data_IF_151711846975
#
_entry.id   IF_151711846975
#
_cell.length_a   1.000
_cell.length_b   1.000
_cell.length_c   1.000
_cell.angle_alpha   90.00
_cell.angle_beta   90.00
_cell.angle_gamma   90.00
#
_symmetry.space_group_name_H-M   'P 1'
#
loop_
_entity.id
_entity.type
_entity.pdbx_description
1 polymer ?
#
# COMPACT_ATOMS: atom_id res chain seq x y z
N UNK A 1 -5.61 10.13 8.51
CA UNK A 1 -7.17 10.52 8.01
C UNK A 1 -7.29 9.75 6.64
N UNK A 2 -8.26 8.92 6.43
CA UNK A 2 -8.38 8.65 5.05
C UNK A 2 -8.85 9.90 4.30
N UNK A 3 -8.53 10.35 2.91
CA UNK A 3 -9.19 10.96 2.15
C UNK A 3 -10.61 10.83 1.68
N UNK A 4 -12.07 11.77 2.33
CA UNK A 4 -13.07 11.73 1.56
C UNK A 4 -12.91 11.28 -0.05
N UNK A 5 -13.93 10.59 -0.76
CA UNK A 5 -14.03 10.58 -1.92
C UNK A 5 -14.86 11.53 -3.06
N UNK A 6 -14.61 12.03 -3.83
CA UNK A 6 -15.77 13.21 -4.39
C UNK A 6 -16.88 12.88 -3.90
N UNK A 7 -17.68 11.95 -4.66
CA UNK A 7 -19.70 11.62 -3.84
C UNK A 7 -19.06 11.95 -2.52
N UNK A 8 -18.47 11.44 -1.22
CA UNK A 8 -18.56 11.66 0.09
C UNK A 8 -18.58 13.28 0.28
N UNK A 9 -17.51 13.92 -0.14
CA UNK A 9 -17.22 15.84 -0.26
C UNK A 9 -18.34 16.31 -0.90
N UNK A 10 -19.06 15.65 -1.84
CA UNK A 10 -20.19 16.72 -2.21
C UNK A 10 -21.34 16.71 -1.52
N UNK A 11 -21.78 15.21 -1.36
CA UNK A 11 -22.79 14.82 0.00
C UNK A 11 -22.62 15.48 1.16
N UNK A 12 -21.55 15.83 1.63
CA UNK A 12 -21.04 16.19 3.18
C UNK A 12 -21.23 17.88 2.78
N UNK A 13 -21.18 18.30 1.88
CA UNK A 13 -21.68 19.77 1.42
C UNK A 13 -22.42 20.14 1.29
N UNK A 14 -23.59 19.27 0.73
CA UNK A 14 -25.22 19.58 0.38
C UNK A 14 -25.58 19.15 1.73
N UNK A 15 -25.27 18.49 2.61
CA UNK A 15 -25.67 18.11 4.21
C UNK A 15 -25.37 19.63 4.80
N UNK A 16 -24.67 19.67 4.64
CA UNK A 16 -24.24 20.59 5.31
C UNK A 16 -25.13 22.31 5.07
N UNK A 17 -25.00 22.98 3.85
CA UNK A 17 -25.88 23.54 3.26
C UNK A 17 -27.15 23.23 3.61
N UNK A 18 -27.59 22.47 3.24
CA UNK A 18 -29.42 22.24 3.84
C UNK A 18 -29.49 22.56 5.52
N UNK A 19 -28.29 21.75 6.28
CA UNK A 19 -28.44 22.19 7.90
C UNK A 19 -28.12 23.58 8.22
N UNK A 20 -27.54 24.10 7.40
CA UNK A 20 -27.50 25.71 7.58
C UNK A 20 -28.47 26.20 7.54
N UNK A 21 -28.65 26.23 6.05
CA UNK A 21 -30.50 26.93 5.69
C UNK A 21 -31.61 26.54 6.80
N UNK A 22 -31.79 25.32 7.34
CA UNK A 22 -32.69 25.00 7.90
C UNK A 22 -32.46 25.39 9.54
N UNK A 23 -30.88 25.66 10.38
CA UNK A 23 -31.10 26.72 11.32
C UNK A 23 -30.94 27.81 11.29
N UNK A 24 -31.02 28.77 10.30
CA UNK A 24 -30.97 29.91 9.81
C UNK A 24 -32.73 30.65 9.83
N UNK A 25 -33.56 29.25 9.10
CA UNK A 25 -35.01 29.32 9.21
C UNK A 25 -35.47 29.15 10.68
N UNK A 26 -35.14 28.27 11.31
CA UNK A 26 -35.12 28.19 12.75
C UNK A 26 -35.26 29.75 13.78
N UNK A 27 -33.68 30.11 13.67
CA UNK A 27 -33.61 31.16 14.10
C UNK A 27 -34.05 32.58 13.91
N UNK A 28 -34.69 32.20 12.99
CA UNK A 28 -35.68 33.46 12.08
C UNK A 28 -36.91 33.94 12.56
N UNK A 29 -37.80 32.64 13.13
CA UNK A 29 -38.93 32.54 13.82
C UNK A 29 -39.24 33.92 14.88
N UNK A 30 -37.52 34.15 14.97
CA UNK A 30 -37.66 35.32 16.59
C UNK A 30 -37.05 36.92 15.55
N UNK A 31 -37.35 37.13 14.46
CA UNK A 31 -36.95 38.09 13.74
C UNK A 31 -36.83 38.60 12.03
N UNK A 32 -37.83 39.59 11.90
CA UNK A 32 -37.71 39.40 10.12
C UNK A 32 -36.73 39.87 9.27
N UNK A 33 -36.21 39.11 8.47
CA UNK A 33 -35.28 39.54 7.28
C UNK A 33 -35.53 38.35 6.36
N UNK A 34 -35.78 39.15 5.15
CA UNK A 34 -36.65 37.87 3.70
C UNK A 34 -35.39 36.61 3.27
N UNK A 35 -35.51 35.62 3.32
CA UNK A 35 -35.25 34.30 2.80
C UNK A 35 -34.72 34.27 1.64
N UNK A 36 -33.13 34.03 1.38
CA UNK A 36 -32.39 33.84 0.14
C UNK A 36 -32.60 32.71 -0.47
N UNK A 37 -33.65 31.51 -0.16
CA UNK A 37 -34.11 30.48 -0.58
C UNK A 37 -35.39 30.03 -0.84
N UNK A 38 -36.06 28.87 -1.10
CA UNK A 38 -37.00 28.69 -0.57
C UNK A 38 -37.09 27.08 -0.30
N UNK A 39 -38.72 26.83 0.19
CA UNK A 39 -38.88 25.32 0.73
C UNK A 39 -38.24 24.73 0.20
N UNK A 40 -39.05 25.03 -1.68
CA UNK A 40 -38.73 24.09 -2.66
C UNK A 40 -37.71 24.02 -2.92
N UNK A 41 -36.50 24.88 -3.16
CA UNK A 41 -35.53 24.61 -3.50
C UNK A 41 -34.07 23.98 -2.28
N UNK A 42 -34.66 23.62 -1.12
CA UNK A 42 -34.51 22.79 -0.03
C UNK A 42 -34.47 21.17 -0.20
N UNK A 43 -36.11 21.26 -0.59
CA UNK A 43 -36.14 20.24 -1.14
C UNK A 43 -35.81 19.11 -2.45
N UNK A 44 -35.94 20.06 -3.86
CA UNK A 44 -34.97 20.09 -4.85
C UNK A 44 -33.61 19.22 -4.44
N UNK A 45 -32.82 20.24 -3.60
CA UNK A 45 -31.65 19.80 -3.13
C UNK A 45 -31.50 18.47 -2.06
N UNK A 46 -32.35 18.31 -1.52
CA UNK A 46 -32.58 16.97 -0.78
C UNK A 46 -32.61 15.74 -1.84
N UNK A 47 -33.38 15.95 -2.91
CA UNK A 47 -33.74 14.87 -4.18
C UNK A 47 -32.65 15.10 -4.93
N UNK A 48 -32.05 15.64 -5.01
CA UNK A 48 -30.22 15.88 -5.78
C UNK A 48 -29.66 14.77 -4.80
N UNK A 49 -29.26 15.14 -3.52
CA UNK A 49 -28.63 13.82 -2.45
C UNK A 49 -29.47 12.72 -2.84
N UNK A 50 -30.28 12.54 -2.77
CA UNK A 50 -31.33 11.35 -2.65
C UNK A 50 -30.80 10.37 -4.69
N UNK A 51 -30.97 11.30 -5.20
CA UNK A 51 -30.38 10.63 -6.39
C UNK A 51 -28.71 10.73 -6.64
N UNK A 52 -27.93 10.91 -6.04
CA UNK A 52 -26.30 11.12 -5.97
C UNK A 52 -26.15 9.77 -5.45
N UNK A 53 -27.09 9.54 -4.15
CA UNK A 53 -26.69 8.16 -3.04
C UNK A 53 -27.17 6.98 -3.43
N UNK A 54 -28.32 7.08 -4.86
CA UNK A 54 -28.51 5.90 -5.96
C UNK A 54 -27.19 5.28 -6.45
N UNK A 55 -26.35 6.30 -6.99
CA UNK A 55 -24.93 5.98 -8.18
C UNK A 55 -24.18 5.50 -7.05
N UNK A 56 -23.61 4.75 -7.60
CA UNK A 56 -22.05 4.79 -7.24
C UNK A 56 -20.96 5.75 -7.40
N UNK A 57 -21.17 6.07 -8.57
CA UNK A 57 -20.19 7.28 -8.81
C UNK A 57 -20.69 8.16 -9.28
N UNK A 58 -20.49 9.78 -9.20
CA UNK A 58 -20.99 10.71 -9.70
C UNK A 58 -20.66 11.16 -11.29
N UNK A 59 -19.37 10.28 -11.69
CA UNK A 59 -19.25 10.44 -13.27
C UNK A 59 -19.91 9.20 -13.78
N UNK A 60 -19.68 9.08 -15.09
CA UNK A 60 -19.85 8.00 -16.01
C UNK A 60 -18.12 7.32 -16.08
N UNK A 61 -18.17 6.20 -16.12
CA UNK A 61 -17.00 5.79 -16.14
C UNK A 61 -16.28 5.02 -17.11
N UNK A 62 -15.09 6.19 -17.69
CA UNK A 62 -14.33 6.00 -19.17
C UNK A 62 -13.45 4.83 -19.18
N UNK A 63 -13.70 4.30 -19.88
CA UNK A 63 -12.04 3.14 -19.98
C UNK A 63 -11.40 3.55 -20.80
N UNK A 64 -10.41 3.80 -20.04
CA UNK A 64 -8.62 4.16 -20.12
C UNK A 64 -8.05 2.62 -20.48
N UNK A 65 -7.25 2.91 -21.94
CA UNK A 65 -6.64 1.94 -22.57
C UNK A 65 -5.34 1.08 -21.58
N UNK A 66 -4.99 0.13 -21.28
CA UNK A 66 -4.37 -0.80 -20.28
C UNK A 66 -2.80 -1.56 -21.34
N UNK A 67 -2.00 -0.78 -20.66
CA UNK A 67 -0.67 -1.58 -20.76
C UNK A 67 -0.63 -3.22 -20.60
N UNK A 68 -1.11 -3.89 -21.75
CA UNK A 68 -1.00 -5.77 -21.12
C UNK A 68 0.20 -6.00 -21.80
N UNK A 69 0.83 -5.57 -22.48
CA UNK A 69 2.14 -6.30 -22.96
C UNK A 69 3.28 -6.64 -22.02
N UNK A 70 3.77 -5.32 -21.04
CA UNK A 70 4.16 -5.57 -19.96
C UNK A 70 4.47 -6.89 -19.61
N UNK A 71 3.22 -7.20 -18.70
CA UNK A 71 2.61 -8.63 -18.10
C UNK A 71 2.53 -10.16 -19.01
N UNK A 72 2.86 -9.88 -20.54
CA UNK A 72 3.11 -10.68 -21.37
C UNK A 72 4.47 -11.41 -20.94
N UNK A 73 5.33 -9.90 -21.43
CA UNK A 73 6.39 -10.38 -21.42
C UNK A 73 7.19 -11.16 -19.69
N UNK A 74 6.93 -10.82 -19.08
CA UNK A 74 6.99 -10.95 -17.37
C UNK A 74 8.02 -12.36 -17.35
N UNK A 75 7.36 -13.06 -17.72
CA UNK A 75 8.16 -14.74 -17.62
C UNK A 75 9.32 -14.50 -18.42
N UNK A 76 9.49 -14.01 -19.96
CA UNK A 76 10.24 -14.25 -21.23
C UNK A 76 11.75 -13.31 -20.41
N UNK A 77 11.79 -12.58 -19.30
CA UNK A 77 12.67 -11.95 -19.13
C UNK A 77 13.68 -12.54 -19.54
N UNK A 78 15.33 -12.33 -18.92
CA UNK A 78 16.36 -13.10 -18.58
C UNK A 78 16.29 -13.31 -16.77
N UNK A 79 17.10 -13.82 -16.21
CA UNK A 79 17.15 -13.80 -14.79
C UNK A 79 17.46 -12.60 -13.91
N UNK A 80 18.20 -12.08 -14.86
CA UNK A 80 18.86 -10.33 -14.35
C UNK A 80 17.78 -9.36 -14.26
N UNK A 81 17.12 -9.26 -15.40
CA UNK A 81 16.05 -8.07 -15.72
C UNK A 81 15.01 -8.44 -14.51
N UNK A 82 14.97 -10.06 -14.59
CA UNK A 82 13.57 -10.88 -14.12
C UNK A 82 13.75 -10.03 -11.88
N UNK A 83 14.78 -10.17 -11.80
CA UNK A 83 15.55 -9.84 -10.38
C UNK A 83 15.67 -8.48 -9.77
N UNK A 84 16.09 -8.31 -11.29
CA UNK A 84 16.07 -6.42 -11.09
C UNK A 84 14.67 -5.56 -10.67
N UNK A 85 13.56 -6.24 -11.61
CA UNK A 85 11.88 -5.63 -11.48
C UNK A 85 11.39 -6.34 -9.68
N UNK A 86 11.53 -7.58 -9.44
CA UNK A 86 10.92 -8.14 -8.34
C UNK A 86 11.81 -8.50 -7.59
N UNK A 87 12.90 -8.01 -7.20
CA UNK A 87 14.34 -8.89 -6.35
C UNK A 87 14.05 -9.62 -5.75
N UNK A 88 13.30 -10.73 -6.70
CA UNK A 88 13.75 -11.94 -6.47
C UNK A 88 13.80 -13.63 -7.68
N UNK A 89 14.59 -14.26 -7.57
CA UNK A 89 14.81 -15.19 -8.61
C UNK A 89 13.36 -15.71 -9.28
N UNK A 90 13.35 -16.15 -10.15
CA UNK A 90 12.34 -17.02 -11.11
C UNK A 90 12.00 -18.15 -10.62
N UNK A 91 12.99 -18.82 -9.98
CA UNK A 91 12.57 -20.70 -9.36
C UNK A 91 11.88 -20.27 -8.07
N UNK A 92 12.23 -18.95 -7.04
CA UNK A 92 11.98 -18.61 -5.88
C UNK A 92 10.61 -17.97 -5.78
N UNK A 93 10.26 -17.31 -6.89
CA UNK A 93 9.17 -17.07 -7.10
C UNK A 93 7.51 -17.82 -7.72
N UNK A 94 8.16 -18.51 -8.51
CA UNK A 94 7.61 -19.75 -8.89
C UNK A 94 6.74 -20.46 -8.00
N UNK A 95 7.94 -21.27 -6.78
CA UNK A 95 7.69 -21.62 -5.41
C UNK A 95 6.44 -21.17 -4.53
N UNK A 96 6.97 -19.34 -4.25
CA UNK A 96 6.12 -18.73 -3.78
C UNK A 96 4.88 -18.47 -4.25
N UNK A 97 4.57 -18.24 -5.38
CA UNK A 97 3.65 -18.25 -6.05
C UNK A 97 2.63 -19.32 -6.06
N UNK A 98 3.17 -20.60 -5.91
CA UNK A 98 2.40 -22.22 -6.10
C UNK A 98 2.12 -22.59 -4.23
N UNK A 99 2.65 -21.49 -3.23
CA UNK A 99 2.52 -21.49 -1.75
C UNK A 99 1.07 -20.92 -1.57
N UNK A 100 1.27 -19.60 -2.33
CA UNK A 100 0.16 -18.88 -1.64
C UNK A 100 -0.83 -19.03 -2.54
N UNK A 101 -0.76 -19.46 -3.97
CA UNK A 101 -1.90 -19.80 -4.58
C UNK A 101 -3.58 -20.32 -3.89
N UNK A 102 -3.75 -20.68 -2.68
CA UNK A 102 -4.24 -21.87 -2.33
C UNK A 102 -5.21 -20.77 -1.07
N UNK A 103 -4.75 -20.14 -0.98
CA UNK A 103 -4.93 -18.95 0.35
C UNK A 103 -6.59 -18.24 -0.02
N UNK A 104 -7.33 -18.09 1.27
CA UNK A 104 -8.45 -17.63 0.75
C UNK A 104 -8.75 -16.23 0.38
N UNK A 105 -7.83 -15.23 0.69
CA UNK A 105 -7.80 -13.93 0.15
C UNK A 105 -7.82 -13.94 -1.43
N UNK A 106 -7.19 -14.73 -2.37
CA UNK A 106 -7.42 -14.83 -3.47
C UNK A 106 -8.42 -16.23 -4.45
N UNK A 107 -9.30 -16.63 -3.37
CA UNK A 107 -10.48 -16.97 -3.51
C UNK A 107 -11.88 -15.59 -4.31
N UNK A 108 -12.01 -16.19 -5.70
CA UNK A 108 -13.29 -15.53 -5.91
C UNK A 108 -14.68 -15.12 -4.93
N UNK A 109 -15.45 -14.36 -4.47
CA UNK A 109 -16.24 -13.85 -3.71
C UNK A 109 -17.85 -14.00 -4.54
N UNK A 110 -17.98 -15.14 -5.57
CA UNK A 110 -18.72 -15.20 -6.79
C UNK A 110 -19.19 -13.25 -7.83
N UNK A 111 -18.16 -12.87 -7.22
CA UNK A 111 -18.75 -11.43 -8.11
C UNK A 111 -18.32 -11.58 -9.74
N UNK A 112 -18.89 -11.81 -10.35
CA UNK A 112 -18.58 -11.75 -11.93
C UNK A 112 -17.76 -11.26 -12.57
N UNK A 113 -16.73 -10.77 -12.20
CA UNK A 113 -15.29 -10.64 -12.68
C UNK A 113 -14.46 -11.92 -12.05
N UNK A 114 -13.57 -12.70 -13.02
CA UNK A 114 -12.03 -13.28 -12.04
C UNK A 114 -11.33 -12.22 -11.90
N UNK A 115 -10.78 -12.83 -10.46
CA UNK A 115 -9.68 -12.35 -9.74
C UNK A 115 -8.15 -12.66 -10.91
N UNK A 116 -7.61 -11.47 -11.19
CA UNK A 116 -6.79 -11.72 -11.45
C UNK A 116 -5.80 -12.77 -11.31
N UNK A 117 -4.93 -13.77 -12.08
CA UNK A 117 -4.20 -14.63 -11.21
C UNK A 117 -2.80 -14.19 -10.76
N UNK A 118 -2.61 -15.18 -9.45
CA UNK A 118 -1.45 -14.61 -8.26
C UNK A 118 -0.54 -13.80 -8.45
N UNK A 119 -0.09 -14.77 -9.70
CA UNK A 119 1.72 -14.52 -9.86
C UNK A 119 1.98 -12.83 -10.10
N UNK A 120 0.81 -12.26 -10.85
CA UNK A 120 0.62 -11.03 -11.41
C UNK A 120 0.72 -10.31 -10.48
N UNK A 121 -0.58 -10.64 -8.97
CA UNK A 121 -0.65 -10.31 -8.16
C UNK A 121 0.70 -10.04 -6.82
N UNK A 122 1.32 -10.95 -6.99
CA UNK A 122 3.07 -11.19 -6.26
C UNK A 122 3.24 -10.25 -7.11
N UNK A 123 3.97 -10.66 -8.19
CA UNK A 123 4.53 -9.45 -8.98
C UNK A 123 4.95 -8.04 -8.74
N UNK A 124 3.17 -7.72 -8.94
CA UNK A 124 3.25 -6.15 -8.81
C UNK A 124 3.27 -5.87 -7.27
N UNK A 125 3.02 -6.52 -5.94
CA UNK A 125 3.42 -6.12 -5.10
C UNK A 125 5.11 -6.07 -4.49
N UNK A 126 5.97 -7.06 -4.72
CA UNK A 126 7.49 -7.43 -4.49
C UNK A 126 8.08 -6.15 -5.51
N UNK A 127 7.62 -5.72 -6.76
CA UNK A 127 8.06 -4.95 -7.43
C UNK A 127 7.85 -3.20 -6.88
N UNK A 128 6.34 -3.29 -6.01
CA UNK A 128 6.22 -2.61 -5.49
C UNK A 128 7.16 -2.25 -4.29
N UNK A 129 7.57 -2.77 -3.59
CA UNK A 129 8.16 -3.22 -1.76
C UNK A 129 9.56 -2.57 -2.46
N UNK A 130 10.12 -3.44 -3.71
CA UNK A 130 11.41 -3.98 -4.01
C UNK A 130 11.78 -1.92 -4.46
N UNK A 131 11.24 -0.89 -4.93
CA UNK A 131 11.40 0.58 -5.35
C UNK A 131 10.33 1.71 -4.69
N UNK A 132 10.34 0.63 -3.33
CA UNK A 132 9.65 1.96 -2.20
C UNK A 132 10.84 2.79 -1.80
N UNK A 133 10.83 4.13 -2.50
CA UNK A 133 11.56 4.78 -1.58
C UNK A 133 12.11 5.79 -3.52
N UNK A 134 12.37 4.81 -4.40
CA UNK A 134 12.87 5.32 -6.00
C UNK A 134 12.30 6.34 -6.16
N UNK A 135 11.36 6.70 -6.14
CA UNK A 135 10.33 7.75 -6.86
C UNK A 135 9.27 6.73 -7.87
N UNK A 136 8.76 5.27 -7.51
CA UNK A 136 7.72 4.58 -8.00
C UNK A 136 6.69 4.46 -7.65
N UNK A 137 5.42 5.56 -8.11
CA UNK A 137 4.23 5.57 -7.48
C UNK A 137 3.53 4.48 -7.95
N UNK A 138 2.47 4.52 -7.28
CA UNK A 138 1.37 3.70 -7.09
C UNK A 138 0.50 3.58 -9.35
N UNK A 139 0.80 4.62 -9.55
CA UNK A 139 -0.15 5.14 -10.52
C UNK A 139 0.94 4.91 -11.58
N UNK A 140 2.05 4.92 -11.09
CA UNK A 140 3.60 4.11 -12.38
C UNK A 140 3.12 2.83 -12.75
N UNK A 141 3.17 1.78 -11.49
CA UNK A 141 3.18 0.29 -11.46
C UNK A 141 1.60 0.37 -12.01
N UNK A 142 0.69 0.85 -12.05
CA UNK A 142 -0.62 0.37 -12.51
C UNK A 142 -0.39 0.59 -13.83
N UNK A 143 -0.19 1.75 -14.15
CA UNK A 143 0.28 1.98 -16.13
C UNK A 143 1.42 0.89 -16.46
N UNK A 144 2.31 0.25 -15.83
CA UNK A 144 2.79 -0.25 -16.30
C UNK A 144 2.49 -1.87 -16.23
N UNK A 145 1.70 -2.45 -15.80
CA UNK A 145 0.98 -3.97 -15.50
C UNK A 145 -0.14 -3.78 -16.11
N UNK A 146 -0.66 -2.77 -16.44
CA UNK A 146 -1.92 -2.46 -17.49
C UNK A 146 -3.10 -2.88 -15.89
N UNK A 147 -3.29 -2.65 -14.85
CA UNK A 147 -4.25 -2.25 -13.67
C UNK A 147 -4.58 -1.09 -13.58
N UNK A 148 -5.19 -1.40 -12.46
CA UNK A 148 -6.00 0.07 -12.18
C UNK A 148 -5.42 0.54 -10.52
N UNK A 149 -5.17 1.69 -10.38
CA UNK A 149 -4.19 1.80 -9.10
C UNK A 149 -4.77 1.17 -7.95
N UNK A 150 -6.42 1.62 -7.26
CA UNK A 150 -6.45 0.40 -6.29
C UNK A 150 -6.42 -0.79 -6.51
N UNK A 151 -6.13 -1.42 -7.70
CA UNK A 151 -5.55 -3.06 -7.67
C UNK A 151 -4.26 -2.57 -7.01
N UNK A 152 -2.97 -2.05 -7.31
CA UNK A 152 -2.02 -2.31 -6.98
C UNK A 152 -2.23 -2.50 -5.26
N UNK A 153 -2.87 -1.43 -4.78
CA UNK A 153 -3.29 -1.45 -2.86
C UNK A 153 -3.78 -2.45 -2.49
N UNK A 154 -4.99 -2.99 -3.41
CA UNK A 154 -5.68 -4.47 -3.29
C UNK A 154 -4.63 -5.80 -3.46
N UNK A 155 -3.28 -5.58 -4.48
CA UNK A 155 -3.14 -6.93 -4.95
C UNK A 155 -2.17 -7.40 -3.63
N UNK A 156 -1.17 -5.78 -3.01
CA UNK A 156 -0.29 -5.32 -2.20
C UNK A 156 -0.81 -6.14 -0.85
N UNK A 157 -2.14 -5.58 -0.32
CA UNK A 157 -3.10 -6.21 0.99
C UNK A 157 -2.99 -7.66 0.82
N UNK A 158 -3.44 -7.95 0.09
CA UNK A 158 -3.60 -9.72 -0.41
C UNK A 158 -2.43 -10.31 -0.05
N UNK A 159 -1.36 -10.07 -0.89
CA UNK A 159 -0.14 -10.68 -0.25
C UNK A 159 0.47 -11.00 0.55
N UNK A 160 0.26 -9.66 1.18
CA UNK A 160 0.90 -9.50 2.62
C UNK A 160 0.16 -10.13 3.76
N UNK A 161 -1.19 -10.20 3.11
CA UNK A 161 -1.84 -11.28 4.15
C UNK A 161 -1.77 -12.46 3.80
N UNK A 162 -1.23 -13.06 2.51
CA UNK A 162 -1.49 -14.36 2.76
C UNK A 162 0.11 -14.80 2.72
N UNK A 163 1.12 -13.80 2.72
CA UNK A 163 2.81 -13.82 3.16
C UNK A 163 3.07 -13.66 4.68
N UNK A 164 1.96 -13.19 5.97
CA UNK A 164 2.25 -12.78 6.84
C UNK A 164 1.42 -14.39 7.53
N UNK A 165 0.39 -15.01 6.76
CA UNK A 165 0.37 -16.15 7.51
C UNK A 165 1.09 -17.39 7.21
N UNK A 166 2.02 -17.36 5.92
CA UNK A 166 2.90 -18.22 5.71
C UNK A 166 4.36 -17.86 6.55
N UNK A 167 4.66 -16.55 7.25
CA UNK A 167 5.41 -16.36 7.65
C UNK A 167 6.12 -17.26 9.19
N UNK A 168 4.86 -17.77 9.83
CA UNK A 168 5.70 -18.96 10.61
C UNK A 168 6.25 -19.42 10.79
N UNK A 169 6.15 -20.09 9.83
CA UNK A 169 6.64 -21.51 9.04
C UNK A 169 8.10 -21.58 9.09
N UNK A 170 9.08 -20.03 8.46
CA UNK A 170 10.31 -19.90 7.64
C UNK A 170 10.82 -18.75 8.77
N UNK A 171 10.49 -17.88 9.56
CA UNK A 171 10.72 -16.67 10.38
C UNK A 171 10.51 -17.59 11.90
N UNK A 172 11.62 -18.05 12.65
CA UNK A 172 11.85 -18.74 14.33
C UNK A 172 12.76 -18.42 14.74
N UNK A 173 13.08 -17.89 15.83
CA UNK A 173 13.89 -17.99 16.52
C UNK A 173 14.78 -19.73 16.56
N UNK A 174 15.82 -19.31 16.29
CA UNK A 174 16.78 -21.28 16.25
C UNK A 174 16.94 -21.73 17.42
N UNK A 175 16.94 -22.85 17.57
CA UNK A 175 16.69 -23.53 18.35
C UNK A 175 18.45 -23.70 19.31
N UNK A 176 18.36 -24.21 20.62
CA UNK A 176 20.02 -24.11 21.21
C UNK A 176 20.84 -24.76 20.99
N UNK A 177 20.69 -25.59 19.96
CA UNK A 177 21.62 -26.39 19.39
C UNK A 177 22.24 -26.00 17.94
N UNK A 178 21.46 -25.31 17.21
CA UNK A 178 21.29 -24.31 16.22
C UNK A 178 22.07 -22.49 16.43
N UNK A 179 21.28 -22.28 17.46
CA UNK A 179 21.79 -21.38 18.46
C UNK A 179 23.66 -21.43 18.21
N UNK A 180 23.71 -22.52 18.74
CA UNK A 180 25.86 -22.85 19.08
C UNK A 180 26.37 -23.18 18.06
N UNK A 181 25.65 -23.64 16.83
CA UNK A 181 25.81 -24.08 15.37
C UNK A 181 26.51 -22.58 15.04
N UNK A 182 25.82 -22.05 15.39
CA UNK A 182 25.32 -20.75 14.05
C UNK A 182 26.97 -19.53 14.59
N UNK A 183 26.69 -19.72 16.18
CA UNK A 183 27.62 -18.96 16.99
C UNK A 183 29.55 -19.08 16.71
N UNK A 184 29.53 -20.72 16.64
CA UNK A 184 30.62 -21.36 15.95
C UNK A 184 30.86 -20.59 14.82
N UNK A 185 30.04 -21.17 13.95
CA UNK A 185 30.23 -20.67 12.11
C UNK A 185 30.72 -19.04 12.38
N UNK A 186 29.88 -18.21 13.00
CA UNK A 186 30.04 -16.52 13.12
C UNK A 186 31.43 -16.18 14.05
N UNK A 187 31.54 -17.37 14.39
CA UNK A 187 32.87 -16.89 15.18
C UNK A 187 34.43 -16.82 14.78
N UNK A 188 34.13 -18.52 13.91
CA UNK A 188 35.19 -19.06 13.11
C UNK A 188 35.54 -17.95 12.06
N UNK A 189 34.20 -17.41 11.21
CA UNK A 189 34.52 -16.93 9.71
C UNK A 189 34.61 -15.28 10.02
N UNK A 190 34.00 -14.88 11.05
CA UNK A 190 33.84 -13.66 11.05
C UNK A 190 34.83 -12.61 12.49
N UNK A 191 35.08 -13.89 13.67
CA UNK A 191 35.65 -13.00 14.78
C UNK A 191 34.48 -12.97 15.59
N UNK A 192 33.26 -13.33 15.42
CA UNK A 192 31.96 -12.57 16.61
C UNK A 192 31.79 -13.16 17.43
N UNK A 193 32.17 -13.75 18.48
CA UNK A 193 31.42 -14.64 19.17
C UNK A 193 29.83 -14.13 19.76
N UNK A 194 29.61 -15.73 20.08
CA UNK A 194 28.46 -15.35 20.69
C UNK A 194 27.00 -14.97 19.65
N UNK A 195 27.65 -14.69 18.46
CA UNK A 195 26.55 -14.24 17.31
C UNK A 195 25.65 -15.43 16.44
N UNK A 196 24.38 -14.93 16.94
CA UNK A 196 23.11 -15.74 16.43
C UNK A 196 22.46 -15.59 15.06
N UNK A 197 22.48 -13.90 14.85
CA UNK A 197 21.51 -14.20 13.67
C UNK A 197 22.04 -12.23 13.34
N UNK A 198 22.23 -11.78 11.92
CA UNK A 198 22.06 -10.66 11.29
C UNK A 198 20.57 -9.89 11.40
N UNK A 199 20.42 -8.72 11.75
CA UNK A 199 19.58 -8.11 11.73
C UNK A 199 20.05 -7.10 11.06
N UNK A 200 19.15 -6.13 10.17
CA UNK A 200 19.43 -5.45 9.88
C UNK A 200 19.39 -3.50 10.46
N UNK A 201 20.16 -2.40 9.63
CA UNK A 201 21.44 -2.10 10.27
C UNK A 201 20.29 -1.19 11.66
N UNK A 202 20.97 -1.76 12.92
CA UNK A 202 20.33 -0.63 14.02
C UNK A 202 21.59 0.73 14.03
N UNK A 203 20.81 1.61 13.72
CA UNK A 203 21.14 2.91 14.29
C UNK A 203 21.07 3.40 15.47
N UNK A 204 21.93 3.59 16.21
CA UNK A 204 21.95 4.76 17.03
C UNK A 204 22.09 6.20 17.30
N UNK A 205 20.83 6.58 17.25
CA UNK A 205 21.05 8.19 16.90
C UNK A 205 21.58 9.16 18.08
N UNK A 206 22.42 9.97 17.00
CA UNK A 206 23.37 11.04 17.77
C UNK A 206 22.62 11.89 18.34
N UNK A 207 22.66 12.80 19.06
CA UNK A 207 22.04 13.83 20.09
C UNK A 207 22.31 15.28 18.88
N UNK A 208 23.38 15.08 18.71
CA UNK A 208 24.40 15.96 17.93
C UNK A 208 24.84 15.54 16.80
N UNK A 209 25.10 16.79 15.52
CA UNK A 209 25.35 16.51 14.25
C UNK A 209 27.72 16.36 14.81
N UNK A 210 28.13 15.15 14.57
CA UNK A 210 29.51 15.03 14.82
C UNK A 210 30.01 16.54 14.02
N UNK A 211 31.41 16.96 15.18
CA UNK A 211 32.36 17.62 14.49
C UNK A 211 32.64 17.91 13.38
N UNK A 212 33.56 16.53 13.30
CA UNK A 212 33.93 15.74 12.16
C UNK A 212 33.49 14.88 11.36
N UNK A 213 33.37 15.33 9.86
CA UNK A 213 32.34 14.98 8.99
C UNK A 213 31.00 14.40 9.47
N UNK A 214 30.20 15.46 9.97
CA UNK A 214 29.07 14.97 10.30
C UNK A 214 27.82 14.59 8.97
N UNK A 215 28.27 15.02 7.81
CA UNK A 215 27.33 14.41 6.77
C UNK A 215 27.24 13.65 6.85
N UNK A 216 28.53 12.05 6.92
CA UNK A 216 28.21 11.20 7.02
C UNK A 216 27.41 10.47 7.80
N UNK A 217 27.04 11.14 8.72
CA UNK A 217 26.20 10.39 9.63
C UNK A 217 25.10 10.59 9.54
N UNK A 218 24.58 11.31 8.68
CA UNK A 218 22.95 11.63 8.49
C UNK A 218 22.30 10.50 7.47
N UNK A 219 21.28 10.12 8.48
CA UNK A 219 20.94 8.81 7.68
C UNK A 219 19.77 9.19 6.65
N UNK A 220 19.16 8.31 5.84
CA UNK A 220 17.83 8.37 5.29
C UNK A 220 16.53 8.73 6.11
N UNK A 221 16.69 8.82 7.06
CA UNK A 221 15.21 8.85 8.27
C UNK A 221 15.94 10.44 8.94
N UNK A 222 16.99 11.21 8.14
CA UNK A 222 16.81 12.55 8.65
C UNK A 222 17.55 13.21 9.72
N UNK A 223 17.82 12.12 10.35
CA UNK A 223 18.86 12.30 11.46
C UNK A 223 20.15 12.06 11.55
N UNK A 224 21.24 12.36 12.70
CA UNK A 224 22.20 12.14 12.61
C UNK A 224 22.64 10.51 13.15
N UNK A 225 22.93 9.55 12.88
CA UNK A 225 23.55 8.38 13.52
C UNK A 225 24.65 7.41 13.28
N UNK A 226 25.01 6.66 13.85
CA UNK A 226 25.86 5.52 13.95
C UNK A 226 24.85 4.42 13.53
N UNK A 227 25.39 3.89 12.23
CA UNK A 227 25.25 2.38 11.96
C UNK A 227 26.31 1.57 12.93
N UNK A 228 25.59 0.74 13.85
CA UNK A 228 25.79 -0.51 14.92
C UNK A 228 26.25 -1.93 14.99
N UNK A 229 26.00 -2.21 13.12
CA UNK A 229 26.04 -3.37 12.35
C UNK A 229 27.85 -3.02 12.47
N UNK A 230 28.65 -3.45 13.18
CA UNK A 230 29.86 -4.96 12.71
C UNK A 230 30.11 -5.43 11.25
#
# INVERSE_FOLDING_TARGET
>A
MAKLSQKQRTIKRIHSTVRTLEYRKASMLTGSREYKYTQKEIDDLMEIVKGIEKYHYLNPRRNIPKLTEYASFFFSWDNAEFRNIVRMNKSTFALLTKKIAKHEVFKSKGSGRNQRPVWLQLACTLERLAHDGTGQSVHGISRQWGIASGSVSTYMKRVITALNDLSPHYIKWPEATERKQIATFIKEFHNFPSCVRYIDGTHMVLSQKPKKQGEVYFNCKQRYSMNVQA
#
